data_IF_600530245357
#
_entry.id   IF_600530245357
#
_cell.length_a   1.000
_cell.length_b   1.000
_cell.length_c   1.000
_cell.angle_alpha   90.00
_cell.angle_beta   90.00
_cell.angle_gamma   90.00
#
_symmetry.space_group_name_H-M   'P 1'
#
loop_
_entity.id
_entity.type
_entity.pdbx_description
1 polymer ?
#
# COMPACT_ATOMS: atom_id res chain seq x y z
N UNK A 1 -12.03 -9.16 12.33
CA UNK A 1 -11.18 -7.94 11.85
C UNK A 1 -9.98 -7.49 11.83
N UNK A 2 -8.81 -8.35 11.47
CA UNK A 2 -7.34 -8.04 12.12
C UNK A 2 -7.21 -6.57 11.92
N UNK A 3 -6.45 -6.24 12.71
CA UNK A 3 -5.64 -5.02 12.84
C UNK A 3 -4.69 -4.80 11.04
N UNK A 4 -5.52 -3.77 10.13
CA UNK A 4 -5.24 -3.77 8.84
C UNK A 4 -3.38 -3.32 8.20
N UNK A 5 -3.13 -2.52 9.69
CA UNK A 5 -1.80 -2.68 10.06
C UNK A 5 -0.76 -3.90 10.27
N UNK A 6 -0.85 -4.43 11.17
CA UNK A 6 -0.60 -6.12 11.30
C UNK A 6 -0.80 -6.31 9.98
N UNK A 7 -1.43 -6.87 9.22
CA UNK A 7 -1.38 -7.25 7.92
C UNK A 7 -0.87 -6.99 6.62
N UNK A 8 -0.43 -5.74 6.68
CA UNK A 8 -0.37 -5.14 5.72
C UNK A 8 1.80 -5.17 6.17
N UNK A 9 2.09 -5.33 7.54
CA UNK A 9 3.29 -5.68 8.11
C UNK A 9 3.63 -6.96 7.15
N UNK A 10 2.77 -7.71 7.52
CA UNK A 10 2.89 -9.00 6.93
C UNK A 10 3.02 -8.91 5.80
N UNK A 11 2.05 -8.93 4.91
CA UNK A 11 2.42 -8.48 3.28
C UNK A 11 3.28 -8.22 2.63
N UNK A 12 4.28 -7.07 4.16
CA UNK A 12 5.62 -6.62 3.22
C UNK A 12 6.89 -7.63 3.75
N UNK A 13 7.02 -8.27 4.67
CA UNK A 13 8.03 -9.20 5.52
C UNK A 13 7.82 -10.42 4.37
N UNK A 14 6.59 -10.83 4.07
CA UNK A 14 6.70 -11.71 3.44
C UNK A 14 7.04 -11.66 1.76
N UNK A 15 7.39 -10.08 1.48
CA UNK A 15 8.25 -9.86 0.10
C UNK A 15 6.77 -9.99 -0.48
N UNK A 16 5.68 -9.53 -0.23
CA UNK A 16 4.41 -9.33 -1.42
C UNK A 16 4.48 -7.93 -2.29
N UNK A 17 5.39 -7.14 -1.99
CA UNK A 17 5.68 -5.48 -2.36
C UNK A 17 6.43 -5.40 -3.32
N UNK A 18 6.23 -5.34 -4.26
CA UNK A 18 7.59 -4.91 -5.87
C UNK A 18 6.81 -3.35 -5.81
N UNK A 19 8.35 -3.04 -6.33
CA UNK A 19 8.49 -1.41 -6.61
C UNK A 19 8.02 -1.60 -8.35
N UNK A 20 7.39 -0.54 -8.70
CA UNK A 20 6.71 -0.58 -10.20
C UNK A 20 7.76 0.80 -10.81
N UNK A 21 7.43 1.61 -9.79
CA UNK A 21 8.29 2.95 -10.11
C UNK A 21 8.46 3.82 -8.39
N UNK A 22 9.67 4.38 -8.78
CA UNK A 22 10.04 5.09 -7.04
C UNK A 22 10.53 6.60 -7.91
N UNK A 23 9.58 7.25 -8.00
CA UNK A 23 10.19 8.82 -8.29
C UNK A 23 9.57 9.81 -7.07
N UNK A 24 10.53 11.30 -7.07
CA UNK A 24 10.29 11.85 -5.99
C UNK A 24 8.68 12.41 -5.93
N UNK A 25 8.60 12.13 -7.30
CA UNK A 25 7.11 12.92 -7.52
C UNK A 25 6.02 11.62 -7.08
N UNK A 26 5.95 10.58 -7.89
CA UNK A 26 5.18 9.37 -8.40
C UNK A 26 5.87 8.17 -7.66
N UNK A 27 5.12 7.65 -6.98
CA UNK A 27 5.60 6.45 -6.47
C UNK A 27 4.34 5.34 -6.79
N UNK A 28 4.70 3.78 -7.85
CA UNK A 28 4.03 2.67 -7.86
C UNK A 28 4.17 1.44 -7.37
N UNK A 29 3.49 0.79 -6.54
CA UNK A 29 3.96 -0.63 -5.71
C UNK A 29 2.84 -1.34 -6.50
N UNK A 30 3.34 -2.75 -6.43
CA UNK A 30 2.40 -4.06 -6.89
C UNK A 30 2.56 -4.57 -5.54
N UNK A 31 1.43 -4.90 -4.82
CA UNK A 31 0.68 -5.72 -3.82
C UNK A 31 0.39 -6.70 -4.18
N UNK A 32 0.60 -7.79 -3.85
CA UNK A 32 0.15 -9.42 -3.84
C UNK A 32 -0.59 -9.78 -2.71
N UNK A 33 -1.57 -9.85 -2.98
CA UNK A 33 -2.98 -9.90 -1.82
C UNK A 33 -2.58 -12.03 -0.90
N UNK A 34 -3.57 -12.27 0.00
CA UNK A 34 -3.37 -12.94 0.50
C UNK A 34 -4.35 -14.51 -0.55
N UNK A 35 -4.73 -13.63 -1.57
CA UNK A 35 -5.68 -14.91 -2.49
C UNK A 35 -5.11 -14.89 -4.20
N UNK A 36 -3.74 -14.05 -4.14
CA UNK A 36 -2.81 -14.55 -5.17
C UNK A 36 -3.53 -12.99 -6.19
N UNK A 37 -4.22 -12.26 -5.77
CA UNK A 37 -4.88 -10.95 -6.74
C UNK A 37 -3.37 -10.61 -6.49
N UNK A 38 -3.38 -9.06 -7.33
CA UNK A 38 -2.33 -8.04 -7.00
C UNK A 38 -3.09 -6.44 -6.82
N UNK A 39 -2.47 -5.88 -6.54
CA UNK A 39 -3.22 -4.36 -6.03
C UNK A 39 -2.44 -3.41 -6.45
N UNK A 40 -2.64 -2.56 -7.09
CA UNK A 40 -1.60 -1.14 -7.30
C UNK A 40 -2.16 -0.52 -6.25
N UNK A 41 -0.42 -0.13 -5.94
CA UNK A 41 -0.74 0.91 -4.89
C UNK A 41 0.19 2.10 -5.28
N UNK A 42 -0.41 3.54 -5.34
CA UNK A 42 0.08 4.63 -5.81
C UNK A 42 0.13 5.76 -4.58
N UNK A 43 1.41 6.42 -4.56
CA UNK A 43 1.71 7.64 -3.90
C UNK A 43 1.90 8.72 -4.96
N UNK A 44 0.85 10.18 -4.82
CA UNK A 44 1.73 11.30 -5.53
C UNK A 44 1.46 12.00 -4.16
N UNK A 45 2.04 13.30 -4.50
CA UNK A 45 2.68 14.42 -3.80
C UNK A 45 2.20 14.58 -2.59
N UNK A 46 1.10 14.00 -1.96
CA UNK A 46 -0.28 13.84 -0.82
C UNK A 46 -1.35 12.83 -0.49
N UNK A 47 -1.04 11.89 -1.68
CA UNK A 47 -2.32 10.73 -1.62
C UNK A 47 -1.36 9.32 -1.53
N UNK A 48 -2.16 9.04 -1.08
CA UNK A 48 -2.10 7.42 -1.24
C UNK A 48 -3.29 6.44 -2.02
N UNK A 49 -3.24 5.59 -3.03
CA UNK A 49 -4.48 5.15 -3.47
C UNK A 49 -3.96 3.65 -3.34
N UNK A 50 -5.11 3.17 -3.37
CA UNK A 50 -5.26 1.68 -3.73
C UNK A 50 -6.57 0.86 -4.57
N UNK A 51 -6.01 0.01 -5.28
CA UNK A 51 -7.41 -0.41 -6.36
C UNK A 51 -8.06 -1.08 -5.75
N UNK A 52 -7.83 -1.62 -4.36
CA UNK A 52 -8.73 -2.84 -3.83
C UNK A 52 -9.85 -2.43 -3.49
N UNK A 53 -10.75 -3.49 -3.38
CA UNK A 53 -12.10 -2.87 -3.11
C UNK A 53 -12.67 -2.58 -1.81
N UNK A 54 -11.75 -2.89 -0.56
CA UNK A 54 -11.93 -2.62 0.69
C UNK A 54 -11.54 -0.94 0.58
N UNK A 55 -10.90 -0.91 -0.06
CA UNK A 55 -10.24 1.18 -0.32
C UNK A 55 -11.37 1.45 -0.98
N UNK A 56 -11.62 1.45 -2.36
CA UNK A 56 -12.42 1.85 -3.21
C UNK A 56 -13.81 2.12 -2.38
N UNK A 57 -14.81 1.16 -1.69
CA UNK A 57 -15.62 0.95 -0.80
C UNK A 57 -15.71 2.53 0.30
N UNK A 58 -14.02 2.48 0.63
CA UNK A 58 -14.56 2.97 1.94
C UNK A 58 -14.05 4.65 1.67
N UNK A 59 -13.08 4.99 1.06
CA UNK A 59 -12.47 5.83 0.33
C UNK A 59 -13.59 6.59 -0.07
N UNK A 60 -14.33 6.26 -1.12
CA UNK A 60 -15.67 6.80 -1.42
C UNK A 60 -16.44 7.82 -0.31
N UNK A 61 -16.94 7.01 0.88
CA UNK A 61 -17.21 7.54 1.95
C UNK A 61 -16.68 8.35 3.06
N UNK A 62 -15.20 8.27 3.72
CA UNK A 62 -14.14 9.00 3.82
C UNK A 62 -13.04 9.16 3.24
N UNK A 63 -12.77 10.23 1.91
CA UNK A 63 -11.79 10.34 1.45
C UNK A 63 -10.82 10.66 2.29
N UNK A 64 -9.55 10.32 2.30
CA UNK A 64 -8.41 10.46 2.59
C UNK A 64 -8.43 9.89 3.72
N UNK A 65 -8.88 9.41 4.42
CA UNK A 65 -9.03 9.27 6.53
C UNK A 65 -8.54 7.39 6.33
N UNK A 66 -8.78 6.88 5.13
CA UNK A 66 -8.74 5.09 5.38
C UNK A 66 -7.74 4.71 4.83
N UNK A 67 -6.68 3.77 5.64
CA UNK A 67 -5.52 2.62 5.13
C UNK A 67 -5.88 1.49 4.71
N UNK A 68 -5.90 0.71 4.10
CA UNK A 68 -6.13 -0.37 3.56
C UNK A 68 -4.80 -1.28 4.07
N UNK A 69 -4.82 -2.61 3.96
CA UNK A 69 -3.78 -3.57 4.40
C UNK A 69 -2.73 -3.20 2.94
N UNK A 70 -3.12 -2.71 2.35
CA UNK A 70 -1.89 -2.78 1.35
C UNK A 70 -1.44 -1.75 1.02
N UNK A 71 -1.82 -0.58 1.42
CA UNK A 71 -1.44 1.17 1.58
C UNK A 71 -0.05 0.93 2.63
N UNK A 72 -0.87 0.43 3.73
CA UNK A 72 0.38 -0.32 5.01
C UNK A 72 1.89 -0.92 4.73
N UNK A 73 1.45 -2.22 3.49
CA UNK A 73 2.24 -2.81 3.10
C UNK A 73 3.17 -1.99 2.48
N UNK A 74 2.91 -0.84 1.13
CA UNK A 74 3.52 0.08 0.64
C UNK A 74 4.58 1.03 1.63
N UNK A 75 3.82 1.54 2.56
CA UNK A 75 4.25 2.36 3.59
C UNK A 75 5.29 1.52 4.38
N UNK A 76 5.20 0.37 4.86
CA UNK A 76 6.81 -0.22 5.27
C UNK A 76 7.97 -0.37 3.98
N UNK A 77 7.42 -0.48 3.03
CA UNK A 77 8.72 -0.70 2.09
C UNK A 77 9.30 0.68 1.44
N UNK A 78 8.57 1.85 1.68
CA UNK A 78 8.92 3.35 1.75
C UNK A 78 10.29 3.65 3.15
N UNK A 79 9.18 3.17 3.90
CA UNK A 79 10.00 3.35 4.86
C UNK A 79 11.58 2.60 5.12
N UNK A 80 11.61 1.64 4.76
CA UNK A 80 12.90 0.59 4.50
C UNK A 80 13.59 1.34 3.30
N UNK A 81 13.27 1.92 2.23
CA UNK A 81 14.20 2.29 0.89
C UNK A 81 15.05 3.84 1.58
N UNK A 82 13.86 4.40 2.17
CA UNK A 82 14.24 5.99 2.90
C UNK A 82 15.36 6.03 3.92
N UNK A 83 15.36 4.54 4.46
CA UNK A 83 16.30 4.16 5.67
C UNK A 83 17.78 3.82 5.69
N UNK A 84 17.47 3.48 3.89
CA UNK A 84 19.08 2.85 3.50
C UNK A 84 19.78 4.14 2.63
N UNK A 85 18.93 5.27 2.35
CA UNK A 85 19.25 6.27 1.95
C UNK A 85 20.55 6.70 3.27
#
# INVERSE_FOLDING_TARGET
MGNRMNEGFKLYTDGNVEIELFDDDLMIFSVQGSKNDTYQVSMNENMWLCDCDDYQYRSEKEPGSFVCKHLWAAFFKVAELKNED
#
